data_IF_876860482473
#
_entry.id   IF_876860482473
#
_cell.length_a   1.000
_cell.length_b   1.000
_cell.length_c   1.000
_cell.angle_alpha   90.00
_cell.angle_beta   90.00
_cell.angle_gamma   90.00
#
_symmetry.space_group_name_H-M   'P 1'
#
loop_
_entity.id
_entity.type
_entity.pdbx_description
1 polymer ?
#
# COMPACT_ATOMS: atom_id res chain seq x y z
N UNK A 1 -25.85 44.93 -11.09
CA UNK A 1 -26.15 43.70 -9.70
C UNK A 1 -26.83 42.41 -10.48
N UNK A 2 -27.32 42.38 -11.39
CA UNK A 2 -27.93 41.02 -11.82
C UNK A 2 -27.05 40.10 -12.87
N UNK A 3 -26.03 41.24 -13.37
CA UNK A 3 -25.20 40.67 -14.76
C UNK A 3 -24.05 40.18 -13.99
N UNK A 4 -23.66 40.35 -12.82
CA UNK A 4 -22.62 40.30 -12.08
C UNK A 4 -22.83 38.74 -11.46
N UNK A 5 -23.56 38.54 -10.80
CA UNK A 5 -23.87 37.57 -10.59
C UNK A 5 -24.11 36.27 -11.56
N UNK A 6 -24.34 36.34 -12.61
CA UNK A 6 -24.24 35.87 -13.66
C UNK A 6 -22.80 35.00 -14.18
N UNK A 7 -21.88 35.96 -14.35
CA UNK A 7 -20.42 35.74 -14.30
C UNK A 7 -19.10 34.86 -13.50
N UNK A 8 -20.16 34.77 -11.61
CA UNK A 8 -19.38 34.31 -10.84
C UNK A 8 -19.84 32.80 -11.13
N UNK A 9 -20.77 32.38 -11.48
CA UNK A 9 -21.27 30.71 -11.80
C UNK A 9 -20.59 30.04 -12.87
N UNK A 10 -20.69 31.15 -14.04
CA UNK A 10 -19.79 30.71 -15.49
C UNK A 10 -18.39 30.11 -15.00
N UNK A 11 -17.85 30.87 -13.50
CA UNK A 11 -16.28 30.34 -13.43
C UNK A 11 -16.50 28.88 -12.48
N UNK A 12 -17.65 28.65 -11.70
CA UNK A 12 -17.65 27.53 -11.02
C UNK A 12 -17.43 26.08 -11.95
N UNK A 13 -18.79 26.34 -13.22
CA UNK A 13 -18.58 25.02 -14.11
C UNK A 13 -17.35 24.67 -14.58
N UNK A 14 -15.95 25.62 -14.87
CA UNK A 14 -14.89 25.24 -15.68
C UNK A 14 -13.79 23.73 -15.04
N UNK A 15 -14.14 23.78 -13.68
CA UNK A 15 -13.36 22.61 -13.22
C UNK A 15 -13.49 20.86 -13.35
N UNK A 16 -14.73 21.06 -14.30
CA UNK A 16 -15.26 19.50 -14.37
C UNK A 16 -14.55 18.82 -15.67
N UNK A 17 -14.39 19.68 -16.21
CA UNK A 17 -13.90 19.46 -17.92
C UNK A 17 -12.31 18.98 -17.97
N UNK A 18 -10.92 19.02 -16.83
CA UNK A 18 -9.73 18.14 -16.90
C UNK A 18 -9.94 17.34 -16.14
N UNK A 19 -10.89 16.16 -16.28
CA UNK A 19 -10.60 14.77 -16.02
C UNK A 19 -9.64 14.40 -16.62
N UNK A 20 -8.45 14.39 -16.71
CA UNK A 20 -7.37 13.76 -17.47
C UNK A 20 -7.55 12.40 -17.55
N UNK A 21 -7.56 11.58 -18.04
CA UNK A 21 -7.78 10.12 -18.46
C UNK A 21 -6.61 9.11 -18.13
N UNK A 22 -6.19 9.96 -17.23
CA UNK A 22 -5.22 9.03 -16.27
C UNK A 22 -5.93 7.51 -16.09
N UNK A 23 -5.20 6.39 -16.25
CA UNK A 23 -5.31 5.19 -16.16
C UNK A 23 -4.28 4.94 -14.47
N UNK A 24 -5.72 4.33 -13.47
CA UNK A 24 -4.53 3.52 -12.20
C UNK A 24 -4.05 2.77 -12.49
N UNK A 25 -3.02 2.79 -11.81
CA UNK A 25 -1.67 1.83 -11.96
C UNK A 25 -1.77 0.57 -11.02
N UNK A 26 -2.08 -0.44 -10.99
CA UNK A 26 -2.13 -1.71 -10.04
C UNK A 26 -1.19 -2.26 -10.03
N UNK A 27 -0.59 -2.76 -9.05
CA UNK A 27 0.75 -3.63 -8.85
C UNK A 27 -0.04 -4.69 -7.71
N UNK A 28 0.50 -6.20 -7.71
CA UNK A 28 0.64 -7.19 -6.97
C UNK A 28 1.33 -7.20 -6.01
N UNK A 29 1.22 -7.16 -4.72
CA UNK A 29 2.01 -7.90 -3.75
C UNK A 29 1.67 -8.72 -3.40
N UNK A 30 2.48 -9.76 -3.56
CA UNK A 30 2.30 -11.38 -3.41
C UNK A 30 3.79 -11.86 -2.92
N UNK A 31 3.39 -13.21 -1.75
CA UNK A 31 4.23 -13.68 -1.22
C UNK A 31 3.68 -14.18 0.00
N UNK A 32 4.97 -14.59 1.28
CA UNK A 32 4.70 -15.32 2.47
C UNK A 32 5.20 -13.96 3.53
N UNK A 33 5.52 -14.81 4.88
CA UNK A 33 5.69 -13.68 5.48
C UNK A 33 6.75 -12.42 5.27
N UNK A 34 7.75 -12.17 4.65
CA UNK A 34 8.59 -11.23 4.21
C UNK A 34 7.74 -10.05 3.47
N UNK A 35 6.77 -10.78 2.76
CA UNK A 35 5.68 -9.90 1.88
C UNK A 35 4.60 -8.86 2.49
N UNK A 36 4.49 -10.32 3.12
CA UNK A 36 3.54 -10.00 5.03
C UNK A 36 3.63 -8.63 5.15
N UNK A 37 5.09 -9.49 5.87
CA UNK A 37 5.86 -7.82 6.94
C UNK A 37 5.58 -7.87 8.13
N UNK A 38 6.81 -7.87 8.56
CA UNK A 38 6.96 -8.53 10.26
C UNK A 38 7.79 -7.47 10.67
N UNK A 39 8.46 -6.34 9.85
CA UNK A 39 8.59 -5.47 11.00
C UNK A 39 8.03 -4.31 11.65
N UNK A 40 8.41 -4.27 12.79
CA UNK A 40 8.12 -3.66 13.95
C UNK A 40 7.57 -1.96 13.80
N UNK A 41 6.44 -1.10 13.19
CA UNK A 41 6.63 0.43 13.32
C UNK A 41 7.92 0.95 14.13
N UNK A 42 7.71 1.06 15.27
CA UNK A 42 8.95 1.24 16.05
C UNK A 42 10.71 1.24 15.56
N UNK A 43 11.02 0.61 14.45
CA UNK A 43 12.03 0.33 13.98
C UNK A 43 12.13 1.93 12.83
N UNK A 44 11.03 2.66 12.88
CA UNK A 44 10.62 3.44 11.76
C UNK A 44 10.82 4.90 13.29
N UNK A 45 10.17 4.87 14.32
CA UNK A 45 10.50 6.04 15.15
C UNK A 45 11.70 5.72 15.59
N UNK A 46 12.59 4.73 16.07
CA UNK A 46 13.59 4.57 16.58
C UNK A 46 14.99 5.18 15.43
N UNK A 47 14.68 4.64 14.51
CA UNK A 47 15.72 5.53 13.12
C UNK A 47 15.42 7.28 12.92
N UNK A 48 14.49 7.90 13.29
CA UNK A 48 14.24 8.98 13.16
C UNK A 48 14.90 10.08 14.59
N UNK A 49 14.99 9.49 15.92
CA UNK A 49 15.98 9.32 16.71
C UNK A 49 17.68 9.37 16.72
N UNK A 50 18.03 9.06 15.67
CA UNK A 50 19.29 9.14 15.04
C UNK A 50 19.18 10.12 13.43
N UNK A 51 19.66 11.30 13.74
CA UNK A 51 20.08 12.49 12.62
C UNK A 51 20.66 11.53 11.18
N UNK A 52 21.41 10.73 11.49
CA UNK A 52 22.03 9.83 10.57
C UNK A 52 21.48 8.76 9.87
N UNK A 53 20.46 7.81 10.45
CA UNK A 53 19.75 6.92 9.68
C UNK A 53 18.16 7.86 9.67
N UNK A 54 17.90 8.74 9.70
CA UNK A 54 16.71 9.85 10.30
C UNK A 54 16.16 9.86 7.98
N UNK A 55 17.04 10.05 7.45
CA UNK A 55 17.38 10.39 5.76
C UNK A 55 16.13 8.99 5.58
N UNK A 56 15.24 9.40 4.90
CA UNK A 56 14.15 8.93 4.14
C UNK A 56 12.99 8.28 4.92
N UNK A 57 13.40 8.24 6.23
CA UNK A 57 12.31 7.25 7.05
C UNK A 57 11.35 9.19 7.21
N UNK A 58 11.90 9.98 7.11
CA UNK A 58 10.90 11.21 7.69
C UNK A 58 9.52 11.14 6.98
N UNK A 59 9.36 11.05 5.88
CA UNK A 59 8.39 11.01 4.70
C UNK A 59 6.97 9.84 5.87
N UNK A 60 7.59 9.13 6.21
CA UNK A 60 6.31 8.38 6.77
C UNK A 60 5.69 8.57 8.08
N UNK A 61 6.64 9.45 8.95
CA UNK A 61 6.45 9.93 10.27
C UNK A 61 6.31 11.27 10.40
N UNK A 62 5.53 12.33 10.89
CA UNK A 62 5.52 14.16 11.12
C UNK A 62 4.64 13.97 11.80
N UNK A 63 4.57 15.21 12.76
CA UNK A 63 3.88 15.49 13.92
C UNK A 63 3.97 15.04 14.94
N UNK A 64 4.87 13.84 14.99
CA UNK A 64 4.42 12.56 16.45
C UNK A 64 3.78 11.59 15.79
N UNK A 65 2.69 11.28 14.52
CA UNK A 65 2.57 10.25 14.23
C UNK A 65 2.81 9.90 12.92
N UNK A 66 2.91 8.34 12.41
CA UNK A 66 2.35 8.11 10.94
C UNK A 66 1.37 8.86 10.12
N UNK A 67 1.91 9.32 8.78
CA UNK A 67 1.34 10.04 7.99
C UNK A 67 0.81 9.12 6.75
N UNK A 68 -0.57 9.40 6.03
CA UNK A 68 -0.88 8.71 4.96
C UNK A 68 -0.63 9.19 3.59
N UNK A 69 -0.61 8.83 2.84
CA UNK A 69 -1.02 9.30 1.10
C UNK A 69 -1.99 9.07 0.82
N UNK A 70 -3.12 10.10 0.02
CA UNK A 70 -4.66 9.51 -0.94
C UNK A 70 -4.31 9.65 -2.09
N UNK A 71 -3.10 9.38 -2.71
CA UNK A 71 -2.51 8.82 -4.48
C UNK A 71 -2.15 7.32 -4.12
N UNK A 72 -2.05 6.94 -3.41
CA UNK A 72 -1.46 5.32 -3.46
C UNK A 72 -2.87 4.39 -2.38
N UNK A 73 -3.22 3.59 -2.73
CA UNK A 73 -4.11 2.70 -2.19
C UNK A 73 -3.74 1.27 -2.04
N UNK A 74 -3.78 0.53 -0.74
CA UNK A 74 -3.97 -0.51 -0.74
C UNK A 74 -4.94 -1.51 -0.44
N UNK A 75 -5.39 -2.53 -0.98
CA UNK A 75 -6.08 -4.11 -0.45
C UNK A 75 -5.61 -4.96 -0.09
N UNK A 76 -5.49 -5.26 1.39
CA UNK A 76 -4.81 -6.45 1.64
C UNK A 76 -6.12 -7.48 2.29
N UNK A 77 -5.83 -8.20 1.11
CA UNK A 77 -6.44 -9.37 1.38
C UNK A 77 -6.98 -10.30 2.51
N UNK A 78 -5.52 -10.91 3.12
CA UNK A 78 -5.29 -11.50 4.26
C UNK A 78 -6.35 -10.89 5.62
N UNK A 79 -5.85 -9.87 5.48
CA UNK A 79 -6.33 -8.56 6.26
C UNK A 79 -8.19 -8.16 6.10
N UNK A 80 -8.80 -7.96 5.37
CA UNK A 80 -9.36 -7.61 4.82
C UNK A 80 -9.76 -6.14 4.89
N UNK A 81 -8.93 -5.22 5.02
CA UNK A 81 -8.18 -4.04 5.24
C UNK A 81 -8.13 -3.00 3.93
N UNK A 82 -8.65 -1.76 3.73
CA UNK A 82 -8.41 -1.53 2.18
C UNK A 82 -8.02 0.27 2.72
N UNK A 83 -7.75 0.89 2.14
CA UNK A 83 -7.66 2.01 2.57
C UNK A 83 -6.35 3.35 1.68
N UNK A 84 -5.69 4.17 1.82
CA UNK A 84 -4.88 5.05 1.95
C UNK A 84 -3.45 4.84 2.01
N UNK A 85 -2.51 5.05 1.71
CA UNK A 85 -0.93 4.03 1.90
C UNK A 85 -0.40 4.71 3.05
N UNK A 86 -0.44 3.74 4.41
CA UNK A 86 0.55 4.03 5.73
C UNK A 86 0.92 3.29 6.35
N UNK A 87 1.46 2.80 7.53
CA UNK A 87 1.70 1.89 8.46
C UNK A 87 0.16 0.84 8.31
N UNK A 88 0.36 -0.24 9.09
CA UNK A 88 -0.34 -1.24 9.18
C UNK A 88 -0.81 -1.98 8.77
N UNK A 89 -0.01 -2.16 7.26
CA UNK A 89 -0.90 -2.58 6.18
C UNK A 89 0.46 -4.18 6.69
N UNK A 90 1.41 -4.15 7.44
CA UNK A 90 1.84 -5.51 7.55
C UNK A 90 1.38 -6.69 8.36
N UNK A 91 1.87 -7.87 8.68
CA UNK A 91 0.81 -8.98 9.65
C UNK A 91 0.56 -8.65 10.55
N UNK A 92 0.38 -7.31 11.59
CA UNK A 92 -0.44 -7.09 12.40
C UNK A 92 -0.13 -5.63 12.17
N UNK A 93 -1.19 -4.54 12.84
CA UNK A 93 -1.04 -2.87 12.84
C UNK A 93 -0.25 -2.49 13.07
N UNK A 94 0.83 -3.11 14.35
CA UNK A 94 2.21 -2.51 14.26
C UNK A 94 3.02 -3.27 13.56
N UNK A 95 2.61 -3.21 12.38
CA UNK A 95 4.22 -4.08 11.88
C UNK A 95 3.85 -3.44 10.13
N UNK A 96 5.08 -3.58 9.34
CA UNK A 96 5.37 -3.13 8.21
C UNK A 96 5.96 -4.18 7.28
N UNK A 97 5.24 -4.38 6.21
CA UNK A 97 6.38 -4.93 4.84
C UNK A 97 6.93 -3.85 3.84
N UNK A 98 7.14 -4.66 2.69
CA UNK A 98 7.92 -4.26 1.62
C UNK A 98 6.89 -2.61 0.90
N UNK A 99 5.27 -3.21 1.39
CA UNK A 99 4.67 -2.01 0.85
C UNK A 99 4.13 -0.71 1.27
N UNK A 100 4.85 -0.77 2.18
CA UNK A 100 5.46 0.66 2.53
C UNK A 100 6.22 2.05 2.09
N UNK A 101 7.49 1.47 1.78
CA UNK A 101 8.34 1.91 0.80
C UNK A 101 7.97 1.75 -0.85
N UNK A 102 7.58 0.45 -1.23
CA UNK A 102 7.60 0.31 -2.44
C UNK A 102 6.28 1.46 -3.20
N UNK A 103 5.31 1.96 -2.07
CA UNK A 103 3.92 2.51 -1.97
C UNK A 103 3.82 3.69 -2.00
N UNK A 104 5.02 4.70 -0.98
CA UNK A 104 5.49 5.94 -1.45
C UNK A 104 6.87 6.22 -2.43
N UNK A 105 7.50 5.05 -2.83
CA UNK A 105 8.32 5.06 -3.64
C UNK A 105 7.86 5.02 -5.33
N UNK A 106 6.71 4.30 -5.16
CA UNK A 106 5.86 4.55 -7.11
C UNK A 106 5.22 5.68 -7.11
N UNK A 107 4.27 6.21 -6.02
CA UNK A 107 3.46 6.95 -5.98
C UNK A 107 4.46 8.43 -6.01
N UNK A 108 5.74 8.78 -5.62
CA UNK A 108 6.45 9.66 -5.53
C UNK A 108 7.01 9.88 -7.37
N UNK A 109 6.70 8.54 -8.10
CA UNK A 109 7.09 8.86 -9.23
C UNK A 109 6.00 9.01 -10.33
N UNK A 110 5.15 8.51 -10.07
CA UNK A 110 3.45 8.62 -11.09
C UNK A 110 2.89 9.82 -10.69
N UNK A 111 2.51 9.73 -12.21
CA UNK A 111 1.04 11.17 -11.67
C UNK A 111 -0.11 10.46 -11.62
N UNK A 112 -0.15 9.19 -11.89
CA UNK A 112 -1.78 8.60 -11.75
C UNK A 112 -1.74 8.08 -10.54
N UNK A 113 -2.79 7.60 -9.68
CA UNK A 113 -3.26 7.02 -8.39
C UNK A 113 -2.71 5.48 -8.81
N UNK A 114 -2.37 4.84 -7.56
CA UNK A 114 -1.80 3.37 -7.37
C UNK A 114 -2.66 2.90 -6.68
N UNK A 115 -3.27 1.21 -7.45
CA UNK A 115 -4.13 0.39 -6.45
C UNK A 115 -3.16 -0.70 -6.07
N UNK A 116 -2.45 -0.79 -5.10
CA UNK A 116 -1.81 -2.35 -4.43
C UNK A 116 -2.53 -3.34 -3.95
N UNK A 117 -2.55 -4.45 -4.52
CA UNK A 117 -3.12 -5.72 -4.12
C UNK A 117 -2.21 -6.83 -3.49
N UNK A 118 -2.35 -6.90 -2.12
CA UNK A 118 -1.63 -7.26 -1.36
C UNK A 118 -2.18 -8.68 -1.09
N UNK A 119 -1.21 -9.80 -1.71
CA UNK A 119 -1.62 -11.16 -1.40
C UNK A 119 -0.79 -11.86 -0.92
N UNK A 120 -0.63 -11.51 0.81
CA UNK A 120 0.61 -12.72 1.24
C UNK A 120 -0.07 -12.85 2.44
N UNK A 121 0.52 -14.31 2.82
CA UNK A 121 0.33 -14.78 4.09
C UNK A 121 1.42 -15.33 4.60
N UNK A 122 1.52 -15.41 5.58
CA UNK A 122 2.89 -16.35 6.85
C UNK A 122 2.29 -18.10 6.25
N UNK A 123 3.54 -18.01 6.70
CA UNK A 123 3.87 -19.69 6.10
C UNK A 123 3.56 -20.58 5.36
N UNK A 124 3.35 -19.77 4.37
CA UNK A 124 2.86 -20.75 2.49
C UNK A 124 4.20 -20.89 1.66
N UNK A 125 3.59 -21.77 1.36
CA UNK A 125 5.03 -22.37 0.68
C UNK A 125 4.62 -22.34 -0.88
N UNK A 126 5.77 -22.04 -1.78
CA UNK A 126 5.54 -22.63 -3.26
C UNK A 126 4.54 -23.71 -3.87
N UNK A 127 5.06 -24.84 -2.93
CA UNK A 127 4.76 -26.77 -3.34
C UNK A 127 3.33 -26.71 -2.84
N UNK A 128 2.96 -25.98 -2.41
CA UNK A 128 1.78 -26.58 -2.00
C UNK A 128 0.43 -25.34 -1.98
N UNK A 129 0.59 -24.22 -1.63
CA UNK A 129 -0.52 -23.02 -1.05
C UNK A 129 -0.60 -21.95 -2.08
N UNK A 130 0.70 -22.16 -3.08
CA UNK A 130 0.45 -20.72 -4.22
C UNK A 130 0.65 -21.60 -5.60
N UNK A 131 -0.06 -22.88 -5.13
CA UNK A 131 -0.53 -23.61 -6.94
C UNK A 131 -1.57 -22.96 -7.17
N UNK A 132 -1.70 -22.92 -8.51
CA UNK A 132 -3.07 -22.69 -9.29
C UNK A 132 -4.14 -23.61 -8.53
N UNK A 133 -5.19 -23.52 -8.85
CA UNK A 133 -6.14 -24.27 -8.90
C UNK A 133 -6.67 -25.64 -9.21
N UNK A 134 -5.77 -25.62 -10.90
CA UNK A 134 -5.86 -26.69 -11.42
C UNK A 134 -4.58 -27.26 -11.52
N UNK A 135 -3.36 -27.05 -10.16
CA UNK A 135 -2.24 -27.29 -9.27
C UNK A 135 -2.35 -29.14 -8.60
N UNK A 136 -1.59 -29.80 -9.13
CA UNK A 136 -1.79 -30.89 -8.17
C UNK A 136 -1.50 -30.92 -6.94
N UNK A 137 -2.34 -30.72 -5.40
CA UNK A 137 -1.56 -30.96 -4.34
C UNK A 137 -0.62 -31.84 -4.08
N UNK A 138 0.62 -31.53 -3.29
CA UNK A 138 1.52 -32.65 -2.87
C UNK A 138 0.68 -33.52 -1.81
N UNK A 139 0.50 -34.96 -1.64
CA UNK A 139 0.06 -35.92 -1.07
C UNK A 139 0.31 -35.28 0.65
N UNK A 140 -1.23 -36.05 1.55
CA UNK A 140 -0.77 -35.40 3.03
C UNK A 140 0.24 -36.31 3.63
N UNK A 141 0.65 -37.70 3.23
CA UNK A 141 1.78 -38.53 3.93
C UNK A 141 2.79 -38.34 3.45
N UNK A 142 2.47 -37.55 2.19
CA UNK A 142 4.25 -36.86 1.73
C UNK A 142 4.76 -35.72 2.90
N UNK A 143 3.63 -34.90 2.51
CA UNK A 143 4.04 -33.84 3.76
C UNK A 143 4.02 -34.01 5.11
N UNK A 144 3.48 -34.96 6.03
CA UNK A 144 3.54 -35.33 7.08
C UNK A 144 5.25 -36.41 7.19
N UNK A 145 5.99 -36.49 6.07
CA UNK A 145 7.00 -37.06 6.09
C UNK A 145 8.71 -35.93 6.31
N UNK A 146 8.33 -34.91 6.05
CA UNK A 146 9.19 -33.80 5.80
C UNK A 146 9.53 -32.95 7.22
#
# INVERSE_FOLDING_TARGET
>A
MKNLTLFLLACSLTKGLLAEDKKLKVYILAGQSNMQGHCSTSVIENRLKDPKLRVGFEKYHQGGTFVKRDDVFINHIEKEMYGPMSVGYGASNDKIGPELSFGWTIGDKLDEDVLIIKAAWGGKSLFRDFLPPSGRKPDEAFIQAL
#
